data_IF_278185759732
#
_entry.id   IF_278185759732
#
_cell.length_a   1.000
_cell.length_b   1.000
_cell.length_c   1.000
_cell.angle_alpha   90.00
_cell.angle_beta   90.00
_cell.angle_gamma   90.00
#
_symmetry.space_group_name_H-M   'P 1'
#
loop_
_entity.id
_entity.type
_entity.pdbx_description
1 polymer ?
#
# COMPACT_ATOMS: atom_id res chain seq x y z
N UNK A 1 -2.07 47.87 3.30
CA UNK A 1 -3.43 48.22 3.20
C UNK A 1 -4.15 46.66 3.20
N UNK A 2 -5.15 46.88 4.85
CA UNK A 2 -5.39 45.50 5.34
C UNK A 2 -6.78 45.48 4.57
N UNK A 3 -6.99 44.13 3.62
CA UNK A 3 -8.05 43.88 3.27
C UNK A 3 -8.84 43.29 4.29
N UNK A 4 -9.97 43.72 4.06
CA UNK A 4 -11.12 43.52 5.27
C UNK A 4 -11.56 42.03 5.52
N UNK A 5 -11.75 41.75 6.84
CA UNK A 5 -11.77 40.05 6.59
C UNK A 5 -13.03 39.68 6.14
N UNK A 6 -13.94 40.63 5.65
CA UNK A 6 -14.57 40.42 4.58
C UNK A 6 -14.35 40.20 3.32
N UNK A 7 -13.43 40.61 2.89
CA UNK A 7 -12.79 40.14 1.46
C UNK A 7 -12.17 39.12 1.22
N UNK A 8 -11.59 38.75 2.49
CA UNK A 8 -10.88 36.97 3.10
C UNK A 8 -11.35 36.29 2.74
N UNK A 9 -12.55 36.94 3.54
CA UNK A 9 -13.41 35.33 3.61
C UNK A 9 -14.41 35.37 2.30
N UNK A 10 -14.43 36.38 1.56
CA UNK A 10 -15.14 36.10 0.39
C UNK A 10 -14.52 35.75 -0.78
N UNK A 11 -12.70 35.57 -0.49
CA UNK A 11 -12.29 34.97 -2.01
C UNK A 11 -11.59 33.84 -1.55
N UNK A 12 -11.59 33.21 0.32
CA UNK A 12 -11.71 32.24 0.62
C UNK A 12 -12.79 31.25 -0.01
N UNK A 13 -14.29 31.94 0.21
CA UNK A 13 -14.95 30.94 -0.21
C UNK A 13 -15.46 30.74 -1.97
N UNK A 14 -14.71 31.43 -2.40
CA UNK A 14 -14.62 31.55 -4.07
C UNK A 14 -13.84 30.61 -4.34
N UNK A 15 -12.33 30.20 -3.30
CA UNK A 15 -11.33 29.36 -4.02
C UNK A 15 -11.87 28.32 -3.36
N UNK A 16 -12.62 28.05 -2.71
CA UNK A 16 -13.16 26.63 -2.07
C UNK A 16 -14.51 25.95 -3.44
N UNK A 17 -15.03 27.54 -4.02
CA UNK A 17 -15.95 26.19 -4.81
C UNK A 17 -14.70 25.95 -5.92
N UNK A 18 -14.00 27.01 -6.73
CA UNK A 18 -13.14 26.20 -7.61
C UNK A 18 -12.23 24.74 -7.52
N UNK A 19 -11.39 24.92 -6.42
CA UNK A 19 -10.53 23.53 -4.84
C UNK A 19 -11.83 22.07 -5.14
N UNK A 20 -13.30 22.68 -5.02
CA UNK A 20 -14.62 21.44 -5.08
C UNK A 20 -14.46 21.10 -6.70
N UNK A 21 -14.53 22.40 -7.72
CA UNK A 21 -14.43 21.91 -9.09
C UNK A 21 -13.86 20.90 -9.50
N UNK A 22 -12.52 21.21 -9.36
CA UNK A 22 -11.50 20.80 -9.55
C UNK A 22 -11.06 19.35 -8.98
N UNK A 23 -11.41 19.32 -7.86
CA UNK A 23 -11.21 17.93 -6.96
C UNK A 23 -12.05 16.94 -7.49
N UNK A 24 -13.58 17.49 -7.57
CA UNK A 24 -14.31 16.96 -7.53
C UNK A 24 -14.71 16.35 -9.59
N UNK A 25 -13.91 16.67 -10.32
CA UNK A 25 -13.20 16.67 -11.84
C UNK A 25 -14.08 15.17 -12.23
N UNK A 26 -14.36 14.91 -13.03
CA UNK A 26 -14.94 13.40 -13.36
C UNK A 26 -13.41 12.57 -14.04
N UNK A 27 -12.92 13.84 -14.90
CA UNK A 27 -11.32 13.52 -15.06
C UNK A 27 -10.57 12.60 -13.60
N UNK A 28 -10.44 13.59 -12.91
CA UNK A 28 -9.22 13.67 -11.65
C UNK A 28 -9.58 12.02 -10.99
N UNK A 29 -11.49 11.56 -10.93
CA UNK A 29 -11.71 10.96 -10.10
C UNK A 29 -11.46 9.31 -10.76
N UNK A 30 -11.59 9.95 -12.30
CA UNK A 30 -11.70 8.89 -13.23
C UNK A 30 -10.24 8.25 -12.87
N UNK A 31 -9.07 9.10 -12.74
CA UNK A 31 -7.16 9.03 -12.81
C UNK A 31 -7.33 8.23 -11.62
N UNK A 32 -7.87 8.72 -10.10
CA UNK A 32 -7.75 7.94 -9.26
C UNK A 32 -8.45 6.83 -8.51
N UNK A 33 -9.58 6.70 -9.99
CA UNK A 33 -10.13 5.60 -9.48
C UNK A 33 -9.12 4.19 -10.89
N UNK A 34 -8.46 4.83 -11.74
CA UNK A 34 -7.31 3.66 -12.25
C UNK A 34 -6.26 3.79 -11.62
N UNK A 35 -5.77 4.09 -11.43
CA UNK A 35 -4.20 4.38 -10.10
C UNK A 35 -5.09 3.56 -8.94
N UNK A 36 -6.18 3.24 -8.63
CA UNK A 36 -6.49 2.39 -7.20
C UNK A 36 -6.21 0.84 -7.80
N UNK A 37 -6.86 1.21 -9.61
CA UNK A 37 -7.88 -0.65 -9.95
C UNK A 37 -6.24 -1.14 -10.28
N UNK A 38 -4.95 -0.33 -11.02
CA UNK A 38 -3.40 -0.57 -11.51
C UNK A 38 -2.65 -1.03 -10.25
N UNK A 39 -2.81 -0.27 -8.90
CA UNK A 39 -2.18 -0.63 -7.62
C UNK A 39 -2.76 -2.21 -6.87
N UNK A 40 -4.20 -2.32 -7.15
CA UNK A 40 -5.28 -3.58 -6.82
C UNK A 40 -4.48 -4.87 -7.85
N UNK A 41 -4.35 -4.53 -9.03
CA UNK A 41 -3.94 -5.81 -10.21
C UNK A 41 -2.29 -5.95 -9.97
N UNK A 42 -1.23 -5.12 -9.00
CA UNK A 42 -0.15 -5.03 -9.24
C UNK A 42 0.33 -5.87 -8.37
N UNK A 43 -0.61 -5.26 -6.77
CA UNK A 43 -0.55 -6.23 -5.64
C UNK A 43 -0.66 -7.75 -5.84
N UNK A 44 -1.95 -7.75 -6.98
CA UNK A 44 -2.35 -9.18 -6.76
C UNK A 44 -1.06 -10.29 -7.64
N UNK A 45 -0.99 -9.60 -8.79
CA UNK A 45 0.39 -9.68 -9.58
C UNK A 45 1.91 -10.36 -9.15
N UNK A 46 2.09 -9.51 -8.27
CA UNK A 46 3.17 -9.57 -7.25
C UNK A 46 2.62 -10.71 -6.10
N UNK A 47 1.70 -10.54 -5.13
CA UNK A 47 1.07 -11.88 -4.17
C UNK A 47 1.23 -13.32 -4.99
N UNK A 48 0.87 -13.26 -6.10
CA UNK A 48 0.40 -14.89 -7.12
C UNK A 48 2.06 -15.04 -7.05
N UNK A 49 2.97 -14.40 -7.43
CA UNK A 49 4.62 -14.51 -8.26
C UNK A 49 5.05 -14.52 -7.19
N UNK A 50 5.04 -14.16 -6.15
CA UNK A 50 5.63 -15.20 -4.80
C UNK A 50 5.03 -16.18 -4.33
N UNK A 51 3.94 -16.45 -4.20
CA UNK A 51 3.48 -18.05 -4.23
C UNK A 51 3.46 -18.54 -4.86
N UNK A 52 3.78 -18.52 -6.69
CA UNK A 52 4.26 -19.35 -7.02
C UNK A 52 5.97 -19.79 -6.75
N UNK A 53 6.30 -19.35 -5.90
CA UNK A 53 8.03 -19.30 -5.50
C UNK A 53 7.76 -20.22 -4.72
N UNK A 54 6.96 -20.67 -3.81
CA UNK A 54 6.46 -21.79 -2.85
C UNK A 54 6.10 -22.55 -3.21
N UNK A 55 5.67 -22.79 -4.84
CA UNK A 55 4.50 -23.77 -5.27
C UNK A 55 3.54 -23.56 -5.03
N UNK A 56 2.75 -22.48 -4.24
CA UNK A 56 1.70 -21.94 -4.23
C UNK A 56 0.81 -21.04 -5.25
N UNK A 57 -0.53 -20.69 -5.71
CA UNK A 57 -0.94 -19.72 -6.28
C UNK A 57 -1.84 -18.43 -5.15
N UNK A 58 -2.60 -17.79 -5.75
CA UNK A 58 -3.66 -16.77 -5.11
C UNK A 58 -4.95 -17.62 -5.15
N UNK A 59 -5.60 -19.04 -6.45
CA UNK A 59 -6.75 -18.81 -6.63
C UNK A 59 -6.68 -20.32 -6.25
N UNK A 60 -5.94 -20.90 -5.48
CA UNK A 60 -6.26 -22.09 -4.45
C UNK A 60 -5.94 -22.07 -3.16
N UNK A 61 -6.58 -22.37 -1.87
CA UNK A 61 -5.61 -22.52 -0.98
C UNK A 61 -4.34 -23.41 -0.84
N UNK A 62 -3.21 -23.72 0.15
CA UNK A 62 -2.13 -24.34 0.44
C UNK A 62 -2.61 -25.42 0.45
N UNK A 63 -2.08 -26.44 0.02
CA UNK A 63 -1.57 -27.96 0.57
C UNK A 63 -1.68 -28.29 1.38
N UNK A 64 -2.02 -28.90 2.66
CA UNK A 64 -1.83 -29.51 3.89
C UNK A 64 -0.70 -30.19 4.10
N UNK A 65 -0.30 -31.02 2.86
CA UNK A 65 1.03 -31.84 3.19
C UNK A 65 1.86 -30.70 3.13
N UNK A 66 1.93 -29.69 2.12
CA UNK A 66 3.61 -28.27 1.96
C UNK A 66 3.63 -27.86 3.69
N UNK A 67 4.69 -28.18 3.66
CA UNK A 67 5.13 -27.24 4.79
C UNK A 67 5.98 -26.18 4.66
N UNK A 68 5.01 -25.19 4.02
CA UNK A 68 5.64 -24.12 3.96
C UNK A 68 5.67 -22.83 4.94
N UNK A 69 6.48 -22.05 5.66
CA UNK A 69 6.41 -21.04 6.09
C UNK A 69 6.45 -19.71 5.68
N UNK A 70 6.16 -18.33 5.91
CA UNK A 70 6.10 -17.22 5.09
C UNK A 70 7.16 -16.08 5.85
N UNK A 71 8.22 -15.97 5.48
CA UNK A 71 8.94 -15.25 6.98
C UNK A 71 8.84 -13.63 6.33
N UNK A 72 8.42 -12.70 6.80
CA UNK A 72 7.77 -11.04 6.67
C UNK A 72 9.02 -10.24 7.33
N UNK A 73 10.10 -9.91 7.03
CA UNK A 73 10.45 -8.76 7.81
C UNK A 73 9.80 -7.08 8.28
N UNK A 74 9.86 -7.19 9.55
CA UNK A 74 9.01 -6.05 10.22
C UNK A 74 10.20 -4.45 10.26
N UNK A 75 11.53 -4.75 9.20
CA UNK A 75 12.29 -3.73 9.05
C UNK A 75 11.21 -2.44 8.50
N UNK A 76 11.18 -0.96 9.21
CA UNK A 76 10.29 -0.45 8.32
C UNK A 76 11.27 0.58 7.24
N UNK A 77 10.65 0.55 6.14
CA UNK A 77 11.38 1.15 4.89
C UNK A 77 10.89 2.72 5.26
N UNK A 78 12.20 3.56 5.51
CA UNK A 78 11.77 5.46 5.32
C UNK A 78 12.46 5.36 4.03
N UNK A 79 12.22 5.69 2.97
CA UNK A 79 12.39 6.68 1.87
C UNK A 79 12.99 8.20 2.10
N UNK A 80 14.09 8.23 1.51
CA UNK A 80 14.25 9.55 1.26
C UNK A 80 13.65 10.45 0.80
N UNK A 81 12.85 10.43 0.13
CA UNK A 81 11.99 10.86 -0.90
C UNK A 81 10.70 11.09 -0.29
N UNK A 82 9.61 12.47 -0.04
CA UNK A 82 9.16 12.93 0.83
C UNK A 82 7.42 11.96 0.05
N UNK A 83 7.93 10.78 -0.88
CA UNK A 83 6.57 9.85 -1.11
C UNK A 83 6.78 8.54 -0.21
N UNK A 84 5.40 8.61 0.36
CA UNK A 84 5.04 7.21 1.09
C UNK A 84 5.16 5.47 0.59
N UNK A 85 6.36 5.14 0.92
CA UNK A 85 6.99 4.01 0.89
C UNK A 85 5.36 3.18 0.47
N UNK A 86 5.59 2.66 -0.54
CA UNK A 86 3.98 1.48 -0.77
C UNK A 86 4.34 -0.05 0.05
N UNK A 87 5.89 -0.31 0.66
CA UNK A 87 6.22 -1.21 0.90
C UNK A 87 5.37 -2.13 1.82
N UNK A 88 4.65 -1.15 3.28
CA UNK A 88 4.07 -1.34 4.27
C UNK A 88 2.74 -1.85 3.89
N UNK A 89 1.95 -1.14 2.66
CA UNK A 89 0.56 -1.63 2.33
C UNK A 89 0.60 -2.63 1.14
N UNK A 90 1.54 -2.74 0.62
CA UNK A 90 1.60 -4.39 -0.04
C UNK A 90 2.02 -5.42 1.23
N UNK A 91 2.65 -5.23 1.96
CA UNK A 91 2.92 -6.45 3.09
C UNK A 91 2.03 -6.55 3.85
N UNK A 92 1.00 -5.65 4.25
CA UNK A 92 -0.36 -5.92 5.11
C UNK A 92 -0.96 -6.61 4.11
N UNK A 93 -1.44 -6.21 2.73
CA UNK A 93 -2.00 -7.11 1.50
C UNK A 93 -1.73 -8.26 1.62
N UNK A 94 -0.55 -8.86 1.10
CA UNK A 94 0.24 -10.23 1.06
C UNK A 94 0.16 -10.47 2.81
N UNK A 95 0.30 -10.45 3.53
CA UNK A 95 0.22 -11.43 5.01
C UNK A 95 -1.49 -11.26 4.67
N UNK A 96 -2.38 -10.57 4.67
CA UNK A 96 -3.97 -10.92 4.64
C UNK A 96 -4.16 -12.27 3.75
N UNK A 97 -3.91 -12.22 2.32
CA UNK A 97 -3.86 -12.60 1.39
C UNK A 97 -3.70 -14.19 1.59
N UNK A 98 -1.90 -14.23 1.99
CA UNK A 98 -1.24 -15.81 2.32
C UNK A 98 -1.85 -16.43 3.34
N UNK A 99 -2.30 -15.43 4.82
CA UNK A 99 -3.06 -16.12 6.00
C UNK A 99 -4.53 -16.84 5.26
N UNK A 100 -5.40 -15.92 4.30
CA UNK A 100 -6.74 -16.58 3.73
C UNK A 100 -6.47 -17.52 2.98
N UNK A 101 -5.59 -17.77 2.75
CA UNK A 101 -5.02 -19.10 2.16
C UNK A 101 -4.34 -20.20 2.86
N UNK A 102 -4.09 -20.17 3.55
CA UNK A 102 -3.88 -21.25 4.86
C UNK A 102 -2.27 -21.03 5.20
N UNK A 103 -1.56 -20.43 4.57
CA UNK A 103 -0.51 -20.44 4.83
C UNK A 103 -0.23 -19.56 6.06
N UNK A 104 1.11 -20.30 7.15
CA UNK A 104 1.56 -19.55 8.22
C UNK A 104 2.35 -19.20 7.88
N UNK A 105 2.55 -17.44 7.95
CA UNK A 105 2.64 -15.89 8.10
C UNK A 105 3.56 -15.59 9.15
N UNK A 106 4.86 -15.15 9.54
CA UNK A 106 5.53 -14.96 10.95
C UNK A 106 6.58 -13.86 10.25
N UNK A 107 6.05 -12.98 11.40
CA UNK A 107 6.85 -11.61 11.55
C UNK A 107 8.33 -12.14 12.04
N UNK A 108 9.64 -11.38 10.97
CA UNK A 108 10.92 -11.75 11.05
C UNK A 108 11.60 -10.08 11.67
N UNK A 109 11.89 -9.95 13.10
CA UNK A 109 12.66 -8.87 13.39
C UNK A 109 14.06 -9.31 13.26
N UNK A 110 14.79 -7.82 12.46
CA UNK A 110 16.32 -8.16 12.26
C UNK A 110 17.07 -8.44 13.70
N UNK A 111 16.17 -7.41 14.72
CA UNK A 111 17.18 -7.06 16.05
C UNK A 111 18.02 -8.45 16.58
N UNK A 112 17.70 -9.72 16.23
CA UNK A 112 18.62 -10.77 16.99
C UNK A 112 19.52 -11.54 15.51
N UNK A 113 19.63 -11.03 14.52
CA UNK A 113 20.60 -11.40 13.31
C UNK A 113 21.68 -10.38 13.17
N UNK A 114 22.04 -9.27 13.33
CA UNK A 114 22.99 -8.45 13.45
C UNK A 114 23.71 -8.35 14.64
N UNK A 115 24.03 -9.87 15.20
CA UNK A 115 25.57 -10.09 15.31
C UNK A 115 26.03 -9.01 14.09
N UNK A 116 26.43 -7.12 14.73
CA UNK A 116 26.97 -6.52 13.77
C UNK A 116 28.07 -7.46 13.25
N UNK A 117 28.27 -7.54 11.48
CA UNK A 117 28.99 -8.05 10.83
C UNK A 117 30.55 -7.87 11.79
N UNK A 118 31.77 -8.27 12.45
CA UNK A 118 33.19 -7.88 12.43
C UNK A 118 33.46 -7.09 11.48
#
# INVERSE_FOLDING_TARGET
PEASIRDYTARVKEVEVEIESFYGSVVLKKHKWNARKARTEEYRLIANRLLQLAGGSLGAKRDTEDKVVIGVGLGQFSCKTRLSSLHESFQSYFVQKARSLGYIVVGVNEYYTSKKCP
#
